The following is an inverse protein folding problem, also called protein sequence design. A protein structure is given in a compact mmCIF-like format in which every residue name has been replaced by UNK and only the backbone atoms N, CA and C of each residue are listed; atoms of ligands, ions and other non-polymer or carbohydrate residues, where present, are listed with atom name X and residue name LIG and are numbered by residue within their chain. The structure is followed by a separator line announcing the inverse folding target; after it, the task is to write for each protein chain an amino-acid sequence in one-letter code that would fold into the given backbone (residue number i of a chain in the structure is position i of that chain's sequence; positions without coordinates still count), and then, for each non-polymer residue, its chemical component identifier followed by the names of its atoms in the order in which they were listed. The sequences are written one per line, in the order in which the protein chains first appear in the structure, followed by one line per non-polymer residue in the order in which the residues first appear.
data_IF_667341623473
#
_entry.id   IF_667341623473
#
_cell.length_a   1.000
_cell.length_b   1.000
_cell.length_c   1.000
_cell.angle_alpha   90.00
_cell.angle_beta   90.00
_cell.angle_gamma   90.00
#
_symmetry.space_group_name_H-M   'P 1'
#
loop_
_entity.id
_entity.type
_entity.pdbx_description
1 polymer ?
#
# COMPACT_ATOMS: atom_id res chain seq x y z
N UNK A 1 45.03 2.16 -61.19
CA UNK A 1 45.01 2.53 -59.53
C UNK A 1 43.68 1.66 -59.53
N UNK A 2 43.55 0.77 -58.38
CA UNK A 2 42.30 0.11 -58.39
C UNK A 2 41.69 0.41 -56.97
N UNK A 3 40.28 0.90 -56.99
CA UNK A 3 39.72 1.51 -55.73
C UNK A 3 39.16 0.23 -54.82
N UNK A 4 39.43 -0.28 -53.88
CA UNK A 4 38.91 -0.95 -53.02
C UNK A 4 37.72 -0.79 -52.35
N UNK A 5 36.27 -0.74 -52.87
CA UNK A 5 35.07 -0.65 -51.88
C UNK A 5 34.96 -1.37 -50.48
N UNK A 6 35.17 -1.14 -49.29
CA UNK A 6 35.38 -1.63 -47.99
C UNK A 6 33.37 -1.53 -47.87
N UNK A 7 32.90 -2.91 -48.04
CA UNK A 7 31.64 -3.69 -47.56
C UNK A 7 31.11 -3.57 -46.26
N UNK A 8 31.36 -2.91 -45.14
CA UNK A 8 31.51 -3.06 -43.60
C UNK A 8 29.95 -3.57 -43.52
N UNK A 9 29.79 -4.72 -43.40
CA UNK A 9 28.56 -5.59 -42.79
C UNK A 9 27.50 -4.89 -41.81
N UNK A 10 26.55 -4.18 -42.25
CA UNK A 10 25.48 -3.73 -41.45
C UNK A 10 24.77 -4.86 -40.87
N UNK A 11 25.24 -6.14 -41.03
CA UNK A 11 24.13 -7.28 -40.33
C UNK A 11 24.20 -7.82 -38.81
N UNK A 12 25.60 -6.93 -38.58
CA UNK A 12 26.07 -7.43 -37.05
C UNK A 12 25.55 -6.65 -35.59
N UNK A 13 25.31 -5.25 -36.22
CA UNK A 13 24.54 -4.95 -34.87
C UNK A 13 22.75 -4.48 -34.88
N UNK A 14 22.30 -4.92 -35.80
CA UNK A 14 20.95 -5.10 -35.43
C UNK A 14 20.53 -5.83 -34.54
N UNK A 15 21.16 -7.26 -34.27
CA UNK A 15 21.01 -8.53 -33.56
C UNK A 15 21.50 -8.13 -31.87
N UNK A 16 22.26 -7.25 -31.65
CA UNK A 16 22.55 -6.45 -30.32
C UNK A 16 21.75 -6.04 -29.49
N UNK A 17 21.36 -4.63 -30.21
CA UNK A 17 19.91 -3.55 -29.79
C UNK A 17 18.69 -4.49 -29.73
N UNK A 18 18.40 -5.87 -30.18
CA UNK A 18 17.26 -6.82 -29.85
C UNK A 18 17.23 -7.24 -28.57
N UNK A 19 18.36 -7.97 -28.10
CA UNK A 19 18.96 -8.20 -26.71
C UNK A 19 18.85 -7.21 -25.44
N UNK A 20 19.36 -5.76 -25.59
CA UNK A 20 18.71 -4.90 -24.82
C UNK A 20 17.88 -4.46 -24.35
N UNK A 21 16.62 -4.06 -25.38
CA UNK A 21 15.22 -4.12 -25.47
C UNK A 21 14.58 -5.14 -24.39
N UNK A 22 14.69 -6.28 -24.52
CA UNK A 22 14.13 -7.64 -23.92
C UNK A 22 14.49 -7.50 -23.07
N UNK A 23 15.78 -7.58 -22.33
CA UNK A 23 16.68 -7.64 -21.19
C UNK A 23 15.49 -6.07 -20.36
N UNK A 24 15.40 -5.18 -20.92
CA UNK A 24 15.15 -3.83 -20.58
C UNK A 24 13.30 -4.64 -20.25
N UNK A 25 12.62 -5.04 -20.89
CA UNK A 25 11.22 -5.44 -20.82
C UNK A 25 11.21 -6.64 -19.35
N UNK A 26 12.05 -7.45 -19.16
CA UNK A 26 12.38 -8.22 -17.73
C UNK A 26 12.34 -7.79 -17.02
N UNK A 27 13.10 -6.18 -16.63
CA UNK A 27 13.88 -5.71 -15.39
C UNK A 27 12.30 -4.73 -14.97
N UNK A 28 11.68 -4.67 -15.54
CA UNK A 28 10.28 -3.67 -15.24
C UNK A 28 8.93 -4.40 -14.78
N UNK A 29 9.51 -5.58 -13.78
CA UNK A 29 8.56 -6.51 -12.48
C UNK A 29 8.96 -5.84 -11.88
N UNK A 30 8.48 -4.52 -11.57
CA UNK A 30 9.01 -3.40 -9.95
C UNK A 30 8.43 -4.86 -8.77
N UNK A 31 9.03 -4.90 -7.17
CA UNK A 31 8.72 -5.89 -6.50
C UNK A 31 6.77 -5.73 -5.77
N UNK A 32 5.97 -5.90 -7.12
CA UNK A 32 4.74 -5.64 -6.19
C UNK A 32 4.08 -7.01 -6.48
N UNK A 33 4.38 -8.21 -6.23
CA UNK A 33 3.89 -9.40 -4.93
C UNK A 33 4.46 -10.17 -5.22
N UNK A 34 5.38 -10.46 -4.19
CA UNK A 34 6.31 -11.77 -3.59
C UNK A 34 5.24 -12.14 -2.54
N UNK A 35 5.48 -13.42 -2.66
CA UNK A 35 4.85 -14.48 -1.91
C UNK A 35 6.10 -14.82 -1.13
N UNK A 36 5.92 -14.82 0.05
CA UNK A 36 7.61 -15.75 0.96
C UNK A 36 7.69 -17.06 0.38
N UNK A 37 9.08 -17.07 -0.21
CA UNK A 37 9.33 -18.60 -0.76
C UNK A 37 8.96 -19.46 0.57
N UNK A 38 8.92 -20.85 0.13
CA UNK A 38 9.40 -22.12 1.29
C UNK A 38 10.50 -21.90 2.08
N UNK A 39 11.47 -21.83 2.03
CA UNK A 39 12.50 -21.65 2.58
C UNK A 39 12.51 -20.17 3.65
N UNK A 40 12.25 -19.15 2.89
CA UNK A 40 11.78 -17.67 3.73
C UNK A 40 11.14 -18.20 5.09
N UNK A 41 9.96 -19.19 4.65
CA UNK A 41 8.72 -19.26 5.93
C UNK A 41 9.38 -20.62 7.01
N UNK A 42 10.55 -21.25 6.82
CA UNK A 42 11.60 -22.29 7.08
C UNK A 42 12.35 -21.50 7.84
N UNK A 43 13.04 -20.39 7.63
CA UNK A 43 14.07 -19.49 8.60
C UNK A 43 13.58 -18.83 9.47
N UNK A 44 12.22 -17.98 9.03
CA UNK A 44 11.81 -17.46 10.26
C UNK A 44 10.89 -18.12 10.73
N UNK A 45 11.47 -17.84 12.35
CA UNK A 45 10.60 -18.33 13.53
C UNK A 45 9.97 -17.32 14.39
N UNK A 46 10.28 -16.04 14.22
CA UNK A 46 10.23 -15.09 15.35
C UNK A 46 10.05 -13.60 14.20
N UNK A 47 8.64 -13.27 14.93
CA UNK A 47 8.35 -11.77 14.39
C UNK A 47 7.97 -10.88 15.31
N UNK A 48 8.34 -9.42 14.62
CA UNK A 48 7.22 -8.38 15.32
C UNK A 48 6.37 -7.54 14.00
N UNK A 49 5.14 -7.11 15.17
CA UNK A 49 4.35 -6.75 13.69
C UNK A 49 4.15 -5.26 14.48
N UNK A 50 4.36 -4.74 13.03
CA UNK A 50 4.20 -3.04 13.02
C UNK A 50 3.33 -2.44 12.09
N UNK A 51 2.34 -1.53 12.92
CA UNK A 51 0.95 -0.67 11.88
C UNK A 51 1.89 0.44 11.73
N UNK A 52 1.12 0.68 10.62
CA UNK A 52 2.15 2.16 10.79
C UNK A 52 0.85 3.15 9.28
N UNK A 53 -0.45 2.80 9.48
CA UNK A 53 -1.09 3.17 8.20
C UNK A 53 -1.56 4.92 8.56
N UNK A 54 -1.33 5.21 9.92
CA UNK A 54 -1.25 6.73 10.58
C UNK A 54 -2.08 7.12 11.27
N UNK A 55 -2.43 7.94 11.77
CA UNK A 55 -3.71 8.30 12.84
C UNK A 55 -4.32 9.43 11.50
N UNK A 56 -4.31 9.63 10.11
CA UNK A 56 -4.96 10.59 9.33
C UNK A 56 -6.02 9.79 8.26
N UNK A 57 -7.12 10.39 8.46
CA UNK A 57 -8.37 10.45 7.21
C UNK A 57 -7.95 10.90 5.97
N UNK A 58 -8.42 10.84 4.58
CA UNK A 58 -7.85 11.50 3.90
C UNK A 58 -9.29 11.78 3.29
N UNK A 59 -9.78 13.54 3.11
CA UNK A 59 -10.77 13.67 2.16
C UNK A 59 -10.18 13.55 1.26
N UNK A 60 -10.82 13.29 0.03
CA UNK A 60 -10.50 13.27 -1.65
C UNK A 60 -12.13 13.95 -2.44
N UNK A 61 -11.79 15.06 -2.98
CA UNK A 61 -12.68 15.46 -3.48
C UNK A 61 -12.46 15.43 -5.19
N UNK A 62 -12.94 14.87 -5.98
CA UNK A 62 -12.65 15.45 -7.59
C UNK A 62 -13.99 16.23 -8.11
N UNK A 63 -13.75 17.51 -8.01
CA UNK A 63 -14.96 18.31 -8.84
C UNK A 63 -15.48 18.27 -9.88
N UNK A 64 -16.67 18.00 -10.34
CA UNK A 64 -17.06 17.99 -11.49
C UNK A 64 -16.92 19.06 -12.39
N UNK A 65 -15.93 19.64 -13.00
CA UNK A 65 -15.46 20.87 -13.62
C UNK A 65 -14.66 20.18 -15.01
N UNK A 66 -14.88 20.57 -16.01
CA UNK A 66 -14.09 20.03 -17.16
C UNK A 66 -12.95 20.25 -17.37
N UNK A 67 -12.02 18.92 -17.29
CA UNK A 67 -10.36 18.86 -17.11
C UNK A 67 -10.50 19.02 -15.53
N UNK A 68 -11.39 18.85 -14.80
CA UNK A 68 -10.63 18.83 -13.46
C UNK A 68 -10.13 17.58 -12.57
N UNK A 69 -10.24 16.27 -13.59
CA UNK A 69 -8.97 15.14 -13.56
C UNK A 69 -8.45 15.78 -13.77
N UNK A 70 -7.39 16.26 -14.36
CA UNK A 70 -5.77 17.07 -14.72
C UNK A 70 -5.73 17.64 -13.76
N UNK A 71 -6.59 18.40 -12.83
CA UNK A 71 -6.24 20.09 -11.77
C UNK A 71 -5.96 19.05 -10.31
N UNK A 72 -5.35 19.61 -9.47
CA UNK A 72 -5.25 18.91 -8.20
C UNK A 72 -6.41 18.21 -7.56
N UNK A 73 -7.08 17.77 -6.67
CA UNK A 73 -7.86 17.43 -5.79
C UNK A 73 -8.07 18.37 -4.49
N UNK A 74 -9.67 18.17 -4.41
CA UNK A 74 -9.49 19.04 -3.16
C UNK A 74 -8.94 18.05 -1.60
N UNK A 75 -8.02 17.95 -1.55
CA UNK A 75 -7.70 17.06 -0.22
C UNK A 75 -7.70 17.39 1.19
N UNK A 76 -7.95 17.19 1.90
CA UNK A 76 -8.07 17.45 3.81
C UNK A 76 -7.62 16.24 4.33
N UNK A 77 -6.72 16.53 5.59
CA UNK A 77 -7.11 15.14 6.21
C UNK A 77 -7.40 15.95 8.05
N UNK A 78 -7.54 14.40 8.35
CA UNK A 78 -8.22 14.49 9.98
C UNK A 78 -7.40 13.84 10.30
N UNK A 79 -7.30 14.16 11.77
CA UNK A 79 -6.87 13.43 12.89
C UNK A 79 -7.69 12.37 13.63
N UNK A 80 -7.54 11.03 12.88
CA UNK A 80 -7.95 9.31 13.29
C UNK A 80 -7.50 9.15 14.73
N UNK A 81 -6.69 9.28 15.48
CA UNK A 81 -5.49 8.65 17.04
C UNK A 81 -6.68 8.03 17.12
N UNK A 82 -8.03 8.67 17.79
CA UNK A 82 -8.60 8.13 18.75
C UNK A 82 -10.08 6.70 17.91
N UNK A 83 -9.95 6.91 16.97
CA UNK A 83 -10.31 5.66 16.01
C UNK A 83 -9.71 3.79 16.10
N UNK A 84 -8.19 4.13 16.76
CA UNK A 84 -6.93 3.05 17.10
C UNK A 84 -6.99 2.10 16.19
N UNK A 85 -6.91 2.28 14.82
CA UNK A 85 -6.64 1.42 13.74
C UNK A 85 -5.50 0.83 14.15
N UNK A 86 -4.69 1.32 14.16
CA UNK A 86 -3.44 0.64 14.08
C UNK A 86 -3.19 -0.32 15.25
N UNK A 87 -3.88 0.09 16.37
CA UNK A 87 -3.51 -0.90 17.28
C UNK A 87 -4.56 -2.61 17.82
N UNK A 88 -5.32 -2.10 16.51
CA UNK A 88 -6.17 -3.58 16.01
C UNK A 88 -5.62 -4.03 14.97
N UNK A 89 -5.26 -3.54 13.98
CA UNK A 89 -4.62 -4.09 13.31
C UNK A 89 -3.35 -5.42 13.78
N UNK A 90 -2.46 -4.58 14.63
CA UNK A 90 -1.71 -5.37 15.23
C UNK A 90 -1.79 -6.23 15.87
N UNK A 91 -3.08 -5.95 16.71
CA UNK A 91 -3.78 -7.42 17.63
C UNK A 91 -4.14 -8.52 16.14
N UNK A 92 -4.85 -8.32 16.11
CA UNK A 92 -5.30 -8.65 14.43
C UNK A 92 -4.52 -9.50 13.56
N UNK A 93 -3.35 -9.13 13.31
CA UNK A 93 -2.05 -9.80 12.39
C UNK A 93 -1.40 -10.65 13.52
N UNK A 94 -1.16 -9.88 14.97
CA UNK A 94 -0.20 -10.91 15.70
C UNK A 94 -1.06 -12.27 16.02
N UNK A 95 -2.03 -12.23 16.60
CA UNK A 95 -2.87 -13.33 16.68
C UNK A 95 -3.51 -14.57 15.32
N UNK A 96 -2.93 -14.16 14.02
CA UNK A 96 -3.07 -14.85 13.16
C UNK A 96 -1.72 -15.50 12.98
N UNK A 97 -0.41 -14.68 13.34
CA UNK A 97 0.80 -14.79 13.09
C UNK A 97 0.95 -15.91 14.02
N UNK A 98 0.51 -15.93 15.14
CA UNK A 98 0.82 -16.96 16.48
C UNK A 98 0.71 -17.87 16.29
N UNK A 99 0.04 -18.51 15.15
CA UNK A 99 -0.42 -19.92 15.01
C UNK A 99 1.05 -20.63 14.28
N UNK A 100 2.19 -19.95 13.85
CA UNK A 100 2.76 -20.07 13.02
C UNK A 100 4.35 -19.52 13.55
N UNK A 101 4.28 -18.33 14.19
CA UNK A 101 5.39 -17.84 14.36
C UNK A 101 5.58 -17.34 15.85
N UNK A 102 6.51 -17.45 16.61
CA UNK A 102 6.47 -16.67 18.21
C UNK A 102 6.27 -14.80 17.39
N UNK A 103 5.28 -14.29 18.30
CA UNK A 103 5.21 -13.03 17.76
C UNK A 103 5.83 -12.07 19.10
N UNK A 104 6.33 -11.11 19.10
CA UNK A 104 7.35 -10.39 20.01
C UNK A 104 6.96 -9.27 19.96
N UNK A 105 6.14 -8.34 20.85
CA UNK A 105 6.17 -6.70 20.88
C UNK A 105 7.34 -5.89 20.89
N UNK A 106 7.16 -4.85 20.20
CA UNK A 106 8.42 -3.78 19.65
C UNK A 106 7.67 -2.60 19.86
N UNK A 107 8.52 -1.47 20.06
CA UNK A 107 8.35 -0.04 20.67
C UNK A 107 8.75 0.44 19.28
N UNK A 108 8.02 1.22 18.59
CA UNK A 108 8.91 2.10 17.56
C UNK A 108 7.38 3.09 17.20
N UNK A 109 8.36 4.25 16.57
CA UNK A 109 7.48 5.39 16.10
C UNK A 109 6.76 5.45 14.55
N UNK A 110 5.80 5.44 14.38
CA UNK A 110 4.72 5.15 13.19
C UNK A 110 5.52 6.89 12.36
N UNK A 111 5.76 7.45 12.46
CA UNK A 111 6.46 8.33 11.63
C UNK A 111 7.66 8.07 11.26
N UNK A 112 8.46 7.35 11.48
CA UNK A 112 9.80 6.35 10.94
C UNK A 112 9.26 5.73 9.80
N UNK A 113 8.12 5.18 9.54
CA UNK A 113 7.43 4.19 8.29
C UNK A 113 6.15 5.31 7.61
N UNK A 114 6.17 6.49 8.08
CA UNK A 114 5.25 7.58 7.04
C UNK A 114 5.64 7.45 5.27
N UNK A 115 6.96 7.28 5.16
CA UNK A 115 7.28 7.58 3.82
C UNK A 115 7.55 6.40 3.18
N UNK A 116 6.57 5.84 1.81
CA UNK A 116 6.88 4.91 1.43
C UNK A 116 8.32 5.08 0.28
N UNK A 117 9.56 4.63 0.41
CA UNK A 117 10.75 4.76 -0.45
C UNK A 117 11.22 3.45 0.57
N UNK A 118 11.74 2.63 -0.92
CA UNK A 118 12.46 1.35 -0.30
C UNK A 118 13.85 1.56 0.77
N UNK A 119 14.35 2.98 0.28
CA UNK A 119 15.54 3.08 0.99
C UNK A 119 15.10 3.53 2.94
N UNK A 120 14.05 4.41 2.92
CA UNK A 120 13.81 5.02 4.15
C UNK A 120 13.35 3.65 4.82
N UNK A 121 12.27 2.99 4.27
CA UNK A 121 11.58 1.57 5.07
C UNK A 121 13.02 0.78 5.77
N UNK A 122 14.13 0.63 4.80
CA UNK A 122 15.34 -0.35 5.05
C UNK A 122 15.55 0.39 6.26
N UNK A 123 16.12 1.87 6.09
CA UNK A 123 16.59 2.79 7.50
C UNK A 123 15.99 2.45 8.51
N UNK A 124 14.57 2.55 8.75
CA UNK A 124 13.79 2.53 9.36
C UNK A 124 13.59 1.40 10.31
N UNK A 125 13.42 -0.06 9.33
CA UNK A 125 13.52 -1.79 9.88
C UNK A 125 15.10 -1.89 10.82
N UNK A 126 16.33 -0.90 10.19
CA UNK A 126 17.57 -1.04 11.15
C UNK A 126 17.85 -0.40 12.29
N UNK A 127 17.05 0.98 12.02
CA UNK A 127 16.83 1.45 13.40
C UNK A 127 15.95 1.24 14.57
N UNK A 128 15.01 0.21 14.58
CA UNK A 128 14.51 -0.40 15.25
C UNK A 128 15.19 -0.99 16.67
N UNK A 129 16.20 -1.48 16.13
CA UNK A 129 17.58 -1.67 17.45
C UNK A 129 16.76 -3.02 18.08
N UNK A 130 15.97 -3.80 17.06
CA UNK A 130 14.91 -4.82 17.64
C UNK A 130 15.46 -6.12 18.73
N UNK A 131 15.25 -6.56 19.13
CA UNK A 131 15.70 -7.67 19.88
C UNK A 131 16.07 -8.58 19.05
N UNK A 132 17.41 -9.14 18.92
CA UNK A 132 18.16 -9.60 18.12
C UNK A 132 17.78 -11.37 17.91
N UNK A 133 16.64 -11.85 18.88
CA UNK A 133 15.74 -12.97 18.40
C UNK A 133 14.52 -12.48 17.56
N UNK A 134 14.20 -11.30 16.97
CA UNK A 134 13.67 -10.96 16.01
C UNK A 134 14.07 -11.42 14.35
N UNK A 135 13.80 -12.20 13.75
CA UNK A 135 14.06 -12.81 12.76
C UNK A 135 13.21 -11.77 11.18
N UNK A 136 12.28 -11.43 11.45
CA UNK A 136 11.59 -10.62 10.21
C UNK A 136 10.27 -9.64 11.17
N UNK A 137 10.45 -8.76 9.93
CA UNK A 137 9.15 -7.21 10.82
C UNK A 137 8.28 -7.73 9.61
N UNK A 138 6.74 -7.43 10.23
CA UNK A 138 5.55 -7.79 9.47
C UNK A 138 4.83 -6.30 9.47
N UNK A 139 5.39 -5.35 8.20
CA UNK A 139 4.91 -4.19 8.36
C UNK A 139 3.52 -4.27 7.82
N UNK A 140 2.73 -3.54 8.27
CA UNK A 140 0.95 -2.68 7.64
C UNK A 140 1.30 -1.40 7.23
N UNK A 141 1.68 -0.90 6.10
CA UNK A 141 2.12 0.58 5.46
C UNK A 141 0.71 0.97 4.93
N UNK A 142 0.76 2.07 4.75
CA UNK A 142 0.23 3.04 3.88
C UNK A 142 0.82 2.73 2.47
N UNK A 143 -0.46 2.51 1.16
CA UNK A 143 0.13 2.66 -0.15
C UNK A 143 -0.84 3.54 -1.00
N UNK A 144 -0.11 3.95 -1.94
CA UNK A 144 -0.12 5.11 -2.86
C UNK A 144 -0.81 4.26 -4.38
N UNK A 145 -1.96 4.56 -4.94
CA UNK A 145 -2.57 4.04 -5.84
C UNK A 145 -3.22 5.11 -6.68
N UNK A 146 -3.11 4.30 -7.74
CA UNK A 146 -4.14 5.29 -9.00
C UNK A 146 -5.46 5.39 -8.52
N UNK A 147 -5.77 6.28 -8.31
CA UNK A 147 -7.64 6.54 -8.41
C UNK A 147 -8.17 5.53 -8.80
N UNK A 148 -8.80 4.10 -8.68
CA UNK A 148 -9.23 3.13 -9.81
C UNK A 148 -10.77 3.36 -9.39
N UNK A 149 -11.19 4.11 -8.35
CA UNK A 149 -12.49 4.26 -8.43
C UNK A 149 -13.38 5.20 -8.94
N UNK A 150 -12.89 6.46 -9.35
CA UNK A 150 -12.77 8.00 -10.36
C UNK A 150 -11.96 7.75 -11.13
N UNK A 151 -11.03 7.24 -11.84
CA UNK A 151 -10.32 6.73 -12.68
C UNK A 151 -9.99 8.46 -13.45
N UNK A 152 -9.31 9.14 -11.75
CA UNK A 152 -9.08 10.36 -11.70
C UNK A 152 -6.90 10.53 -12.14
N UNK A 153 -6.26 10.81 -12.22
CA UNK A 153 -5.10 10.78 -12.07
C UNK A 153 -4.21 10.82 -11.29
N UNK A 154 -5.26 10.85 -9.83
CA UNK A 154 -4.69 11.22 -8.85
C UNK A 154 -4.47 10.00 -8.39
N UNK A 155 -3.76 9.58 -7.05
CA UNK A 155 -3.51 8.33 -5.89
C UNK A 155 -4.03 8.63 -4.70
N UNK A 156 -4.87 7.50 -4.52
CA UNK A 156 -5.69 7.28 -2.81
C UNK A 156 -4.51 6.32 -2.33
N UNK A 157 -3.58 7.01 -1.08
CA UNK A 157 -2.86 6.50 0.14
C UNK A 157 -3.67 6.68 1.03
N UNK A 158 -3.44 5.35 2.12
CA UNK A 158 -4.06 4.93 3.62
C UNK A 158 -5.40 5.19 3.73
N UNK A 159 -6.08 5.57 4.41
CA UNK A 159 -7.64 5.57 4.77
C UNK A 159 -8.20 7.38 4.47
N UNK A 160 -9.19 7.06 4.11
CA UNK A 160 -10.26 7.92 3.54
C UNK A 160 -11.49 7.85 3.09
N UNK A 161 -12.26 8.70 2.77
CA UNK A 161 -13.37 9.16 2.06
C UNK A 161 -12.98 10.14 0.80
N UNK A 162 -13.49 9.21 -0.20
CA UNK A 162 -13.32 9.86 -1.68
C UNK A 162 -14.64 10.01 -2.73
N UNK A 163 -14.79 11.61 -2.89
CA UNK A 163 -15.90 11.97 -3.37
C UNK A 163 -15.78 12.48 -4.85
N UNK A 164 -16.62 11.81 -5.75
CA UNK A 164 -16.50 12.25 -7.19
C UNK A 164 -17.83 12.73 -7.54
N UNK A 165 -18.00 14.70 -7.76
CA UNK A 165 -18.73 15.26 -8.35
C UNK A 165 -18.79 14.57 -9.85
N UNK A 166 -20.46 14.20 -10.21
CA UNK A 166 -20.48 14.13 -11.56
C UNK A 166 -22.32 15.13 -12.40
N UNK A 167 -21.77 15.41 -13.22
CA UNK A 167 -22.56 16.22 -14.33
C UNK A 167 -24.21 15.81 -13.67
N UNK A 168 -25.04 16.91 -13.41
CA UNK A 168 -26.79 16.51 -13.16
C UNK A 168 -26.57 16.41 -11.70
N UNK A 169 -25.65 16.81 -10.93
CA UNK A 169 -25.41 16.89 -8.92
C UNK A 169 -25.37 15.13 -8.36
N UNK A 170 -25.20 14.64 -9.28
CA UNK A 170 -24.75 13.47 -8.59
C UNK A 170 -23.25 12.99 -8.14
N UNK A 171 -23.29 12.46 -7.20
CA UNK A 171 -22.17 11.81 -6.86
C UNK A 171 -21.41 10.48 -6.74
N UNK A 172 -20.35 9.98 -6.94
CA UNK A 172 -20.12 9.19 -6.26
C UNK A 172 -18.74 9.35 -5.16
N UNK A 173 -19.18 8.60 -4.02
CA UNK A 173 -18.59 8.43 -2.92
C UNK A 173 -18.57 7.15 -2.27
N UNK A 174 -17.50 7.25 -1.37
CA UNK A 174 -17.02 6.28 -0.60
C UNK A 174 -16.12 6.16 0.01
N UNK A 175 -15.72 5.28 0.97
CA UNK A 175 -14.70 4.85 2.14
C UNK A 175 -13.45 3.86 0.92
N UNK A 176 -12.34 4.08 1.30
CA UNK A 176 -11.55 3.31 0.61
C UNK A 176 -10.32 3.19 1.88
N UNK A 177 -9.44 1.99 1.46
CA UNK A 177 -8.46 1.80 2.54
C UNK A 177 -7.67 1.22 1.63
N UNK A 178 -6.42 1.69 1.29
CA UNK A 178 -5.00 1.62 0.62
C UNK A 178 -3.69 1.29 1.19
N UNK A 179 -3.39 0.17 1.44
CA UNK A 179 -2.37 -0.24 1.95
C UNK A 179 -1.78 -1.60 1.49
N UNK A 180 -0.45 -1.48 2.35
CA UNK A 180 0.40 -3.09 1.33
C UNK A 180 1.14 -3.46 3.20
N UNK A 181 0.85 -5.06 2.82
CA UNK A 181 1.86 -5.63 3.88
C UNK A 181 3.28 -5.77 3.42
N UNK A 182 4.06 -5.59 4.21
CA UNK A 182 6.00 -5.91 3.98
C UNK A 182 6.30 -6.38 4.52
N UNK A 183 7.16 -7.98 4.20
CA UNK A 183 8.06 -8.57 5.34
C UNK A 183 9.25 -7.83 5.32
N UNK A 184 9.98 -7.71 6.11
CA UNK A 184 11.42 -7.22 6.30
C UNK A 184 12.15 -8.05 6.78
N UNK A 185 13.40 -8.83 6.23
CA UNK A 185 14.16 -9.21 7.37
C UNK A 185 15.16 -8.04 8.41
N UNK A 186 15.33 -8.77 9.64
CA UNK A 186 15.29 -7.94 10.71
C UNK A 186 16.73 -7.50 11.05
N UNK A 187 17.73 -8.45 10.31
CA UNK A 187 19.28 -8.30 10.51
C UNK A 187 19.71 -7.25 8.80
N UNK A 188 18.97 -7.57 8.17
CA UNK A 188 19.44 -6.47 6.68
C UNK A 188 18.77 -5.50 6.36
N UNK A 189 17.04 -5.22 7.05
CA UNK A 189 16.65 -4.31 6.62
C UNK A 189 15.82 -4.65 5.10
N UNK A 190 16.09 -5.73 4.33
CA UNK A 190 16.00 -5.93 2.76
C UNK A 190 14.46 -6.28 3.02
N UNK A 191 13.42 -6.11 2.15
CA UNK A 191 12.23 -6.34 1.89
C UNK A 191 12.10 -8.23 1.32
N UNK A 192 11.53 -9.09 1.97
CA UNK A 192 12.20 -10.58 2.19
C UNK A 192 10.19 -10.69 0.58
N UNK A 193 9.57 -10.05 1.48
CA UNK A 193 7.65 -10.11 0.61
C UNK A 193 7.51 -9.20 0.86
N UNK A 194 6.57 -8.39 -0.17
CA UNK A 194 5.60 -7.49 -0.29
C UNK A 194 4.22 -7.49 -1.01
N UNK A 195 2.75 -7.42 -0.83
CA UNK A 195 1.68 -7.54 -1.39
C UNK A 195 0.88 -6.56 -0.77
N UNK A 196 -0.27 -5.29 -1.84
CA UNK A 196 -1.40 -4.91 -1.59
C UNK A 196 -2.38 -5.49 -0.96
N UNK A 197 -3.05 -5.09 -0.03
CA UNK A 197 -4.38 -5.24 0.69
C UNK A 197 -5.15 -4.68 -0.62
N UNK A 198 -5.68 -6.15 -1.35
CA UNK A 198 -6.97 -6.26 -2.48
C UNK A 198 -8.02 -6.37 -2.01
N UNK A 199 -8.92 -6.14 -2.50
CA UNK A 199 -10.49 -7.03 -2.64
C UNK A 199 -9.82 -8.21 -3.76
N UNK A 200 -11.00 -8.76 -4.39
CA UNK A 200 -10.85 -9.73 -5.63
C UNK A 200 -10.99 -9.22 -6.71
N UNK A 201 -10.19 -9.57 -7.90
CA UNK A 201 -10.12 -8.93 -9.13
C UNK A 201 -8.63 -8.02 -8.93
N UNK A 202 -8.37 -8.05 -7.98
CA UNK A 202 -7.21 -7.19 -7.54
C UNK A 202 -7.84 -5.66 -7.52
N UNK A 203 -8.75 -5.34 -6.83
CA UNK A 203 -9.18 -4.06 -7.02
C UNK A 203 -9.21 -3.11 -5.71
N UNK A 204 -9.12 -1.98 -5.43
CA UNK A 204 -8.74 -1.40 -4.48
C UNK A 204 -10.09 -1.42 -3.42
N UNK A 205 -9.62 -1.64 -2.64
CA UNK A 205 -10.66 -1.78 -0.90
C UNK A 205 -11.82 -0.88 -0.94
N UNK A 206 -12.73 -0.32 -1.58
CA UNK A 206 -13.69 0.64 -1.46
C UNK A 206 -14.87 0.41 -1.15
N UNK A 207 -15.91 0.78 -0.01
CA UNK A 207 -17.46 0.87 -0.37
C UNK A 207 -17.82 1.84 -0.24
N UNK A 208 -19.10 2.03 -0.97
CA UNK A 208 -19.97 2.96 -1.17
C UNK A 208 -20.21 3.55 0.02
N UNK A 209 -20.91 4.87 0.04
CA UNK A 209 -21.39 5.35 1.17
C UNK A 209 -22.57 6.16 0.54
N UNK A 210 -23.33 6.34 1.38
CA UNK A 210 -24.10 7.82 1.50
C UNK A 210 -23.70 9.13 0.91
N UNK A 211 -23.93 9.99 0.10
CA UNK A 211 -23.48 11.04 0.27
C UNK A 211 -23.61 12.19 1.09
N UNK A 212 -24.64 11.97 2.03
CA UNK A 212 -25.11 12.45 3.80
C UNK A 212 -23.41 12.27 4.27
N UNK A 213 -23.17 11.60 4.73
CA UNK A 213 -21.53 11.48 5.18
C UNK A 213 -20.58 12.42 4.36
N UNK A 214 -20.32 12.65 3.71
CA UNK A 214 -19.65 13.63 3.36
C UNK A 214 -19.51 15.11 4.23
N UNK A 215 -18.86 15.67 5.29
CA UNK A 215 -19.24 16.70 6.01
C UNK A 215 -18.97 17.65 5.04
N UNK A 216 -19.49 19.00 5.48
CA UNK A 216 -19.17 20.79 4.45
C UNK A 216 -17.67 20.66 5.19
N UNK A 217 -17.34 20.48 6.22
CA UNK A 217 -15.54 20.60 6.44
C UNK A 217 -15.44 19.52 6.86
N UNK A 218 -13.78 19.14 6.92
CA UNK A 218 -13.19 17.37 8.12
C UNK A 218 -14.01 18.05 9.49
N UNK A 219 -13.83 19.17 9.67
CA UNK A 219 -14.03 19.54 11.17
C UNK A 219 -15.14 19.57 12.01
N UNK A 220 -16.23 19.66 10.71
CA UNK A 220 -17.55 19.85 10.71
C UNK A 220 -18.13 18.52 11.36
N UNK A 221 -17.53 17.14 11.24
CA UNK A 221 -17.88 15.91 11.11
C UNK A 221 -18.84 15.77 12.32
N UNK A 222 -20.00 15.07 12.56
CA UNK A 222 -20.82 14.95 13.62
C UNK A 222 -20.01 13.54 14.39
N UNK A 223 -20.51 13.02 15.50
CA UNK A 223 -19.91 12.14 16.08
C UNK A 223 -20.79 11.00 15.41
N UNK A 224 -21.79 11.07 14.89
CA UNK A 224 -22.52 9.89 13.95
C UNK A 224 -21.54 9.55 12.71
N UNK A 225 -21.63 10.77 11.91
CA UNK A 225 -20.57 10.54 11.17
C UNK A 225 -19.44 10.06 11.32
N UNK A 226 -18.29 10.29 12.36
CA UNK A 226 -17.10 9.83 12.44
C UNK A 226 -17.45 8.19 13.12
N UNK A 227 -18.54 7.63 13.56
CA UNK A 227 -18.80 6.62 13.77
C UNK A 227 -18.99 6.00 12.76
N UNK A 228 -19.71 6.36 11.80
CA UNK A 228 -20.06 5.14 10.64
C UNK A 228 -18.76 5.27 9.73
N UNK A 229 -17.89 6.18 10.08
CA UNK A 229 -16.49 6.54 8.84
C UNK A 229 -15.76 5.25 9.29
N UNK A 230 -15.61 5.37 10.90
CA UNK A 230 -15.00 4.42 11.57
C UNK A 230 -15.09 2.68 10.97
N UNK A 231 -16.74 2.66 11.34
CA UNK A 231 -16.89 0.90 11.66
C UNK A 231 -16.74 0.75 9.61
N UNK A 232 -17.21 1.17 8.45
CA UNK A 232 -16.90 1.79 7.31
C UNK A 232 -15.05 1.13 7.01
N UNK A 233 -14.39 1.78 7.39
CA UNK A 233 -13.07 1.64 7.13
C UNK A 233 -12.69 0.04 8.39
N UNK A 234 -12.74 0.34 9.16
CA UNK A 234 -12.55 -1.54 9.74
C UNK A 234 -13.16 -2.85 8.98
N UNK A 235 -14.74 -2.33 8.21
CA UNK A 235 -14.85 -3.49 7.70
C UNK A 235 -14.23 -4.03 6.33
N UNK A 236 -13.54 -2.45 5.81
CA UNK A 236 -12.93 -2.90 4.67
C UNK A 236 -11.66 -3.59 5.04
N UNK A 237 -10.91 -2.94 5.91
CA UNK A 237 -9.38 -3.51 6.49
C UNK A 237 -9.56 -5.02 6.87
N UNK A 238 -10.86 -5.11 7.45
CA UNK A 238 -11.07 -6.93 8.02
C UNK A 238 -11.48 -7.89 6.93
N UNK A 239 -11.95 -7.09 5.98
CA UNK A 239 -12.51 -7.80 4.26
C UNK A 239 -11.00 -8.14 4.05
N UNK A 240 -9.80 -7.30 4.08
CA UNK A 240 -8.70 -7.21 3.01
C UNK A 240 -7.61 -7.75 3.78
N UNK A 241 -7.42 -7.50 4.98
CA UNK A 241 -6.23 -7.80 5.81
C UNK A 241 -6.07 -9.24 6.02
N UNK A 242 -6.60 -10.66 6.46
CA UNK A 242 -6.52 -11.83 6.73
C UNK A 242 -6.32 -12.56 5.26
N UNK A 243 -6.91 -12.14 4.31
CA UNK A 243 -7.21 -12.60 3.08
C UNK A 243 -5.43 -12.10 2.17
N UNK A 244 -4.77 -11.07 2.57
CA UNK A 244 -3.86 -10.71 2.26
C UNK A 244 -2.64 -11.51 2.87
N UNK A 245 -3.05 -11.95 4.21
CA UNK A 245 -1.50 -12.22 4.90
C UNK A 245 -1.83 -13.99 4.77
N UNK A 246 -2.52 -14.65 4.08
CA UNK A 246 -2.92 -15.80 3.65
C UNK A 246 -2.32 -15.73 2.40
N UNK A 247 -2.85 -15.13 1.44
CA UNK A 247 -1.99 -15.20 0.05
C UNK A 247 -0.17 -14.81 -0.13
N UNK A 248 -0.15 -14.39 1.11
CA UNK A 248 1.46 -13.97 1.55
C UNK A 248 2.61 -15.15 1.55
N UNK A 249 1.39 -16.21 2.51
CA UNK A 249 1.17 -17.60 3.18
C UNK A 249 2.13 -17.36 4.37
N UNK A 250 1.62 -16.06 5.05
CA UNK A 250 1.88 -15.23 6.66
C UNK A 250 0.96 -16.11 7.64
N UNK A 251 -0.18 -16.00 7.28
CA UNK A 251 -1.27 -16.83 7.94
C UNK A 251 -1.84 -18.11 7.42
N UNK A 252 -2.61 -19.01 8.00
CA UNK A 252 -3.15 -20.30 7.63
C UNK A 252 -4.88 -19.99 7.36
#
# INVERSE_FOLDING_TARGET
MRHASNKISVKKQAAAIGVCVAALLLGASGPYTTRLSPLDTRAIKTVAVISALGNTFLFERVPDKVFAWLGPPDSHFLEISDWKIDPSIEKTVSAALARRFAVKPIVFRPADFSTWDYSGLKRASLDLNGDPAIDAYVLILRDWRPDEIGYSVHELGGLGLYRKDRPGGHAKLGVFASYRIVVVDALTGDTIASRAALLPENKLPWLPEDPALWPKTPNDMTEAQRAALSAAETKLIDATLLPTLAAMRLAR
#
